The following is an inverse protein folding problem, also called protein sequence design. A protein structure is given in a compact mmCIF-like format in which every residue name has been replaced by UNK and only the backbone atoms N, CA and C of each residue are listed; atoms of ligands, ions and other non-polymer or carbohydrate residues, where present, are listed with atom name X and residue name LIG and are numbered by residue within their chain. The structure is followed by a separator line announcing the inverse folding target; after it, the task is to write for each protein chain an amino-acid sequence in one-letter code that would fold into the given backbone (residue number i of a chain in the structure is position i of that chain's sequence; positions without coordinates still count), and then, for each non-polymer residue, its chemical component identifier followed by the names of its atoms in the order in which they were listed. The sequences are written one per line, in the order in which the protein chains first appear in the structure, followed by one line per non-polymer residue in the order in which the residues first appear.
data_IF_083723020893
#
_entry.id   IF_083723020893
#
_cell.length_a   1.000
_cell.length_b   1.000
_cell.length_c   1.000
_cell.angle_alpha   90.00
_cell.angle_beta   90.00
_cell.angle_gamma   90.00
#
_symmetry.space_group_name_H-M   'P 1'
#
loop_
_entity.id
_entity.type
_entity.pdbx_description
1 polymer ?
#
# COMPACT_ATOMS: atom_id res chain seq x y z
N UNK A 1 1.97 -16.84 -12.78
CA UNK A 1 1.93 -15.93 -12.47
C UNK A 1 3.15 -15.16 -13.69
N UNK A 2 3.39 -14.77 -14.57
CA UNK A 2 4.03 -14.29 -14.97
C UNK A 2 4.63 -12.80 -14.53
N UNK A 3 5.38 -12.53 -13.96
CA UNK A 3 6.48 -11.43 -13.68
C UNK A 3 7.11 -10.77 -14.68
N UNK A 4 6.31 -9.54 -14.94
CA UNK A 4 6.45 -9.07 -15.95
C UNK A 4 7.95 -7.90 -15.30
N UNK A 5 9.42 -8.36 -16.47
CA UNK A 5 10.25 -7.65 -15.97
C UNK A 5 9.98 -6.57 -15.55
N UNK A 6 10.50 -5.67 -14.80
CA UNK A 6 10.74 -4.31 -14.47
C UNK A 6 11.24 -3.28 -15.52
N UNK A 7 10.79 -2.58 -15.82
CA UNK A 7 11.79 -1.85 -17.38
C UNK A 7 12.08 -0.35 -16.62
N UNK A 8 12.00 0.14 -15.27
CA UNK A 8 12.60 0.88 -15.27
C UNK A 8 13.01 1.09 -13.16
N UNK A 9 13.46 1.82 -12.62
CA UNK A 9 13.87 1.71 -10.92
C UNK A 9 12.75 1.94 -10.72
N UNK A 10 11.63 2.45 -10.51
CA UNK A 10 10.42 2.31 -10.03
C UNK A 10 9.62 1.66 -10.25
N UNK A 11 9.66 0.60 -10.63
CA UNK A 11 8.77 -0.72 -11.00
C UNK A 11 9.67 -1.86 -9.96
N UNK A 12 10.85 -1.93 -9.88
CA UNK A 12 11.73 -2.76 -8.92
C UNK A 12 11.42 -2.13 -7.60
N UNK A 13 11.19 -1.00 -7.12
CA UNK A 13 10.93 -0.24 -5.80
C UNK A 13 9.67 -0.63 -5.71
N UNK A 14 8.29 -0.72 -6.33
CA UNK A 14 7.45 -0.72 -6.58
C UNK A 14 7.32 -2.45 -6.15
N UNK A 15 7.99 -3.36 -6.79
CA UNK A 15 7.54 -4.40 -6.72
C UNK A 15 8.43 -5.25 -5.09
N UNK A 16 9.52 -4.37 -4.87
CA UNK A 16 9.88 -4.38 -3.83
C UNK A 16 9.12 -4.11 -2.38
N UNK A 17 8.12 -3.38 -2.53
CA UNK A 17 7.14 -2.74 -1.08
C UNK A 17 5.91 -3.73 -1.44
N UNK A 18 5.34 -4.26 -2.89
CA UNK A 18 4.17 -5.56 -2.59
C UNK A 18 5.11 -6.78 -2.20
N UNK A 19 6.13 -6.97 -2.13
CA UNK A 19 6.84 -8.41 -2.23
C UNK A 19 7.20 -8.00 0.09
N UNK A 20 7.13 -6.90 0.04
CA UNK A 20 7.46 -6.31 1.64
C UNK A 20 6.65 -6.78 2.05
N UNK A 21 5.06 -6.30 1.79
CA UNK A 21 3.56 -6.27 2.33
C UNK A 21 3.34 -7.59 2.38
N UNK A 22 3.39 -8.38 1.65
CA UNK A 22 3.39 -10.00 1.47
C UNK A 22 3.95 -10.85 2.54
N UNK A 23 5.42 -10.16 3.06
CA UNK A 23 5.95 -10.95 4.06
C UNK A 23 5.53 -11.41 5.24
N UNK A 24 4.69 -9.49 5.52
CA UNK A 24 4.17 -9.97 6.63
C UNK A 24 3.30 -10.22 7.14
N UNK A 25 2.97 -11.38 7.70
CA UNK A 25 2.57 -12.50 8.71
C UNK A 25 2.89 -14.02 7.86
N UNK A 26 3.47 -13.80 6.69
CA UNK A 26 4.63 -15.05 6.04
C UNK A 26 5.45 -15.12 6.15
N UNK A 27 5.95 -14.60 7.24
CA UNK A 27 7.63 -14.64 7.43
C UNK A 27 8.56 -16.02 7.64
N UNK A 28 7.39 -17.47 7.38
CA UNK A 28 8.01 -18.04 7.04
C UNK A 28 8.28 -18.94 5.64
N UNK A 29 7.94 -18.22 4.86
CA UNK A 29 7.58 -18.31 3.57
C UNK A 29 9.32 -18.35 2.89
N UNK A 30 10.17 -19.56 2.88
CA UNK A 30 11.21 -19.15 1.72
C UNK A 30 11.40 -18.60 0.64
N UNK A 31 10.32 -19.06 0.13
CA UNK A 31 9.86 -19.05 -1.45
C UNK A 31 9.72 -17.26 -1.41
N UNK A 32 9.08 -16.60 -0.75
CA UNK A 32 8.69 -14.82 -0.53
C UNK A 32 10.03 -14.30 -0.37
N UNK A 33 10.65 -15.28 0.63
CA UNK A 33 11.97 -14.72 1.24
C UNK A 33 13.20 -14.45 0.51
N UNK A 34 12.96 -15.46 -0.45
CA UNK A 34 14.49 -15.28 -1.58
C UNK A 34 13.62 -13.97 -3.02
N UNK A 35 12.35 -14.23 -2.89
CA UNK A 35 12.06 -13.33 -4.16
C UNK A 35 11.80 -12.07 -3.47
N UNK A 36 11.91 -11.49 -2.17
CA UNK A 36 11.98 -10.35 -1.20
C UNK A 36 13.86 -9.79 -1.32
N UNK A 37 14.50 -10.89 -1.14
CA UNK A 37 15.81 -10.60 -1.29
C UNK A 37 16.11 -10.12 -2.96
N UNK A 38 16.00 -11.01 -3.78
CA UNK A 38 16.21 -10.61 -5.07
C UNK A 38 15.63 -9.46 -5.51
N UNK A 39 14.31 -8.79 -5.26
CA UNK A 39 14.13 -7.76 -5.23
C UNK A 39 14.72 -6.99 -4.60
N UNK A 40 15.44 -6.43 -3.47
CA UNK A 40 15.82 -5.65 -3.07
C UNK A 40 17.00 -5.67 -3.72
N UNK A 41 17.88 -6.66 -3.89
CA UNK A 41 18.89 -6.73 -4.52
C UNK A 41 19.27 -5.94 -6.14
N UNK A 42 17.78 -5.59 -6.44
CA UNK A 42 17.74 -5.04 -7.65
C UNK A 42 16.84 -3.85 -7.34
N UNK A 43 16.69 -3.65 -6.30
CA UNK A 43 16.73 -1.77 -6.06
C UNK A 43 17.53 -1.34 -5.31
N UNK A 44 18.15 -1.77 -4.80
CA UNK A 44 19.87 -1.34 -4.59
C UNK A 44 20.50 -0.87 -5.92
N UNK A 45 20.64 -1.38 -6.87
CA UNK A 45 21.30 -0.97 -8.35
C UNK A 45 21.09 0.16 -8.47
N UNK A 46 19.66 0.51 -8.29
CA UNK A 46 19.14 2.39 -8.60
C UNK A 46 18.83 2.60 -7.65
N UNK A 47 18.87 2.65 -6.32
CA UNK A 47 18.20 3.40 -4.92
C UNK A 47 19.41 2.90 -3.68
N UNK A 48 20.11 4.26 -3.00
CA UNK A 48 20.40 4.16 -2.15
C UNK A 48 19.86 3.06 -0.95
N UNK A 49 21.16 2.41 -0.36
CA UNK A 49 20.51 1.74 0.81
C UNK A 49 19.66 1.72 1.97
N UNK A 50 19.91 2.95 1.93
CA UNK A 50 19.33 3.46 3.57
C UNK A 50 18.18 3.97 3.14
N UNK A 51 17.73 4.28 1.73
CA UNK A 51 16.32 4.69 1.24
C UNK A 51 15.64 3.46 1.21
N UNK A 52 15.77 2.62 0.62
CA UNK A 52 15.37 0.75 0.20
C UNK A 52 15.15 0.41 1.39
N UNK A 53 15.90 0.64 2.69
CA UNK A 53 15.89 -0.21 4.08
C UNK A 53 14.63 0.92 4.85
N UNK A 54 14.69 1.86 4.32
CA UNK A 54 13.42 2.67 4.82
C UNK A 54 12.42 2.23 4.35
N UNK A 55 12.22 1.93 3.09
CA UNK A 55 11.05 1.74 2.58
C UNK A 55 10.73 0.57 2.72
N UNK A 56 11.42 -0.28 3.07
CA UNK A 56 10.84 -2.32 3.27
C UNK A 56 10.32 -1.95 5.07
N UNK A 57 10.96 -0.94 5.95
CA UNK A 57 10.42 -0.71 7.64
C UNK A 57 9.31 -0.03 7.35
N UNK A 58 9.05 0.95 6.19
CA UNK A 58 7.82 1.48 5.98
C UNK A 58 6.49 0.52 5.58
N UNK A 59 6.64 -0.38 4.79
CA UNK A 59 5.73 -1.22 4.22
C UNK A 59 5.33 -2.02 5.44
N UNK A 60 6.14 -2.69 6.52
CA UNK A 60 5.95 -3.37 7.31
C UNK A 60 5.10 -2.74 8.02
N UNK A 61 5.68 -1.54 8.62
CA UNK A 61 4.66 -0.80 9.15
C UNK A 61 3.14 -0.92 9.24
N UNK A 62 2.96 -0.20 7.77
CA UNK A 62 2.09 0.11 6.87
C UNK A 62 1.10 -0.77 6.76
N UNK A 63 1.95 -2.52 6.89
CA UNK A 63 0.85 -3.71 6.49
C UNK A 63 0.68 -4.22 7.71
N UNK A 64 1.40 -3.85 8.91
CA UNK A 64 0.80 -4.58 10.31
C UNK A 64 0.04 -3.51 10.45
N UNK A 65 -0.56 -2.01 10.38
CA UNK A 65 -1.31 -1.44 10.60
C UNK A 65 -2.61 -2.32 9.83
N UNK A 66 -2.57 -2.18 8.60
CA UNK A 66 -3.72 -2.46 8.01
C UNK A 66 -4.61 -3.98 8.36
N UNK A 67 -3.43 -4.90 8.61
CA UNK A 67 -3.83 -6.17 9.56
C UNK A 67 -4.81 -5.81 10.56
N UNK A 68 -4.15 -5.17 11.48
CA UNK A 68 -4.93 -4.81 12.73
C UNK A 68 -6.23 -3.90 12.47
N UNK A 69 -6.70 -3.16 11.72
CA UNK A 69 -7.62 -2.03 11.66
C UNK A 69 -8.62 -3.30 10.95
N UNK A 70 -8.19 -3.82 9.84
CA UNK A 70 -9.03 -5.01 9.07
C UNK A 70 -9.51 -5.91 10.26
N UNK A 71 -8.48 -6.46 10.92
CA UNK A 71 -9.02 -7.31 12.16
C UNK A 71 -10.00 -6.24 13.43
N UNK A 72 -9.76 -5.50 13.54
CA UNK A 72 -10.22 -4.45 14.73
C UNK A 72 -11.82 -4.44 14.21
N UNK A 73 -12.12 -4.35 12.90
CA UNK A 73 -13.27 -4.42 11.97
C UNK A 73 -14.05 -5.76 11.89
N UNK A 74 -13.60 -6.53 12.21
CA UNK A 74 -14.25 -8.07 12.06
C UNK A 74 -15.33 -8.08 12.86
N UNK A 75 -16.61 -8.51 12.44
CA UNK A 75 -17.83 -8.61 13.17
C UNK A 75 -18.37 -9.84 13.26
N UNK A 76 -17.20 -10.95 13.56
CA UNK A 76 -17.54 -12.35 14.06
C UNK A 76 -17.83 -11.55 15.45
N UNK A 77 -18.47 -12.44 16.58
CA UNK A 77 -18.99 -11.93 17.75
C UNK A 77 -18.36 -12.38 18.67
N UNK A 78 -17.51 -13.19 18.60
CA UNK A 78 -16.25 -13.20 19.58
C UNK A 78 -15.40 -12.68 19.64
N UNK A 79 -14.76 -12.01 18.18
CA UNK A 79 -14.07 -11.14 17.63
C UNK A 79 -14.44 -9.49 18.27
N UNK A 80 -15.76 -9.23 18.04
CA UNK A 80 -16.27 -8.53 18.24
C UNK A 80 -16.30 -7.95 19.63
N UNK A 81 -16.74 -9.03 20.58
CA UNK A 81 -16.61 -8.94 22.35
C UNK A 81 -15.20 -8.51 22.68
N UNK A 82 -14.14 -9.51 21.90
CA UNK A 82 -12.77 -9.34 22.16
C UNK A 82 -12.32 -7.31 21.93
N UNK A 83 -13.02 -7.04 20.96
CA UNK A 83 -12.70 -5.81 20.49
C UNK A 83 -13.26 -4.80 21.41
N UNK A 84 -14.16 -4.89 21.64
CA UNK A 84 -15.31 -3.67 22.64
C UNK A 84 -14.74 -4.13 23.94
N UNK A 85 -14.19 -5.12 24.36
CA UNK A 85 -13.66 -5.83 25.91
C UNK A 85 -12.58 -5.02 26.06
N UNK A 86 -11.41 -5.05 25.21
CA UNK A 86 -9.75 -4.88 25.42
C UNK A 86 -9.27 -3.63 24.80
N UNK A 87 -10.13 -3.29 23.32
CA UNK A 87 -9.95 -2.50 22.17
C UNK A 87 -8.15 -2.23 21.73
N UNK A 88 -7.77 -3.48 22.15
CA UNK A 88 -6.16 -3.14 21.96
C UNK A 88 -5.95 -3.31 20.36
N UNK A 89 -6.35 -4.00 19.19
CA UNK A 89 -6.38 -3.89 18.36
C UNK A 89 -6.19 -2.52 17.27
N UNK A 90 -7.37 -1.85 17.76
CA UNK A 90 -7.91 -0.54 17.46
C UNK A 90 -6.67 0.13 17.67
N UNK A 91 -6.33 0.55 18.76
CA UNK A 91 -5.36 1.03 20.08
C UNK A 91 -3.99 0.93 19.27
N UNK A 92 -3.44 -0.04 19.18
CA UNK A 92 -2.31 -0.81 18.52
C UNK A 92 -2.21 -0.26 17.04
N UNK A 93 -3.51 -0.24 16.06
CA UNK A 93 -3.28 0.42 14.90
C UNK A 93 -3.08 1.62 14.87
N UNK A 94 -3.53 2.50 15.25
CA UNK A 94 -3.57 3.90 15.93
C UNK A 94 -2.10 4.09 16.03
N UNK A 95 -1.40 3.67 16.66
CA UNK A 95 -0.08 3.80 17.37
C UNK A 95 0.72 3.41 16.43
N UNK A 96 0.46 2.09 15.51
CA UNK A 96 1.87 2.16 14.12
C UNK A 96 1.00 3.03 13.32
N UNK A 97 0.08 3.77 13.24
CA UNK A 97 -0.54 5.03 12.40
C UNK A 97 0.59 6.11 12.53
N UNK A 98 0.91 6.54 14.39
CA UNK A 98 1.22 7.65 14.63
C UNK A 98 3.04 7.59 14.26
N UNK A 99 3.69 6.09 14.66
CA UNK A 99 5.14 6.07 14.03
C UNK A 99 5.18 5.53 12.81
N UNK A 100 4.48 4.99 11.76
CA UNK A 100 4.75 5.51 10.58
C UNK A 100 4.34 6.76 10.20
N UNK A 101 3.89 7.81 10.21
CA UNK A 101 3.66 9.06 10.23
C UNK A 101 5.49 9.54 10.71
N UNK A 102 5.37 9.66 11.99
CA UNK A 102 7.27 10.03 12.29
C UNK A 102 8.22 9.69 11.78
N UNK A 103 7.90 8.37 11.18
CA UNK A 103 9.10 7.41 10.74
C UNK A 103 9.31 8.34 9.09
N UNK A 104 7.98 9.19 8.57
CA UNK A 104 8.08 9.32 7.43
C UNK A 104 8.77 10.99 8.03
N UNK A 105 8.67 11.71 8.89
CA UNK A 105 9.28 12.72 9.37
C UNK A 105 10.36 12.91 10.12
N UNK A 106 10.80 11.99 10.21
CA UNK A 106 11.95 11.80 11.26
C UNK A 106 13.11 11.14 10.32
N UNK A 107 12.88 9.92 9.57
CA UNK A 107 13.73 9.15 8.37
C UNK A 107 13.59 9.02 7.31
N UNK A 108 12.67 9.02 6.36
CA UNK A 108 12.64 9.21 5.20
C UNK A 108 12.50 10.48 4.68
N UNK A 109 12.08 11.82 5.08
CA UNK A 109 11.98 13.03 4.52
C UNK A 109 13.36 13.67 4.65
N UNK A 110 14.56 13.34 5.65
CA UNK A 110 15.94 13.66 5.38
C UNK A 110 16.39 12.72 4.58
N UNK A 111 16.27 11.59 4.12
CA UNK A 111 17.03 10.89 3.13
C UNK A 111 16.62 10.92 1.67
N UNK A 112 15.05 11.75 1.12
CA UNK A 112 14.95 12.11 0.35
C UNK A 112 14.65 13.70 -0.57
N UNK A 113 15.45 14.57 1.17
CA UNK A 113 15.81 16.00 0.59
C UNK A 113 14.57 16.38 -0.01
N UNK A 114 13.30 16.10 -0.10
CA UNK A 114 11.79 16.75 -0.76
C UNK A 114 11.02 15.88 0.47
N UNK A 115 9.89 16.72 0.98
CA UNK A 115 8.80 16.33 1.53
C UNK A 115 7.93 15.36 0.82
N UNK A 116 7.42 16.13 0.09
CA UNK A 116 6.31 15.58 -1.39
C UNK A 116 6.66 14.50 -1.96
N UNK A 117 8.03 13.96 -1.72
CA UNK A 117 8.48 12.60 -2.08
C UNK A 117 8.49 11.97 -0.76
N UNK A 118 9.20 11.78 0.18
CA UNK A 118 8.52 10.88 1.35
C UNK A 118 6.98 10.99 1.30
N UNK A 119 6.19 11.89 1.65
CA UNK A 119 5.09 11.34 1.68
C UNK A 119 4.30 10.80 0.42
N UNK A 120 4.50 10.75 -0.91
CA UNK A 120 4.47 9.80 -1.78
C UNK A 120 4.58 8.52 -2.05
N UNK A 121 6.04 8.12 -1.27
CA UNK A 121 6.50 7.00 -0.75
C UNK A 121 5.72 6.35 0.26
N UNK A 122 5.34 7.07 1.19
CA UNK A 122 4.56 6.40 2.16
C UNK A 122 3.05 6.23 1.85
N UNK A 123 2.35 7.10 1.05
CA UNK A 123 1.10 6.76 0.17
C UNK A 123 1.56 5.27 -0.59
N UNK A 124 2.44 5.36 -1.06
CA UNK A 124 2.78 4.13 -2.23
C UNK A 124 2.55 2.94 -1.05
N UNK A 125 3.51 2.70 -0.33
CA UNK A 125 3.14 1.79 1.31
C UNK A 125 2.14 1.51 1.02
N UNK A 126 1.04 2.52 2.06
CA UNK A 126 -0.12 2.22 2.63
C UNK A 126 -0.87 2.20 1.51
N UNK A 127 -1.26 2.31 0.40
CA UNK A 127 -1.62 1.65 -0.45
C UNK A 127 -1.90 0.55 -0.99
N UNK A 128 -0.33 0.22 -1.01
CA UNK A 128 0.28 -1.52 -1.14
C UNK A 128 -0.14 -2.36 -0.52
N UNK A 129 -0.18 -1.94 0.80
CA UNK A 129 -0.69 -2.76 2.29
C UNK A 129 -2.24 -2.96 2.47
N UNK A 130 -2.89 -1.75 1.99
CA UNK A 130 -4.30 -2.27 1.74
C UNK A 130 -4.48 -2.66 1.12
N UNK A 131 -4.34 -3.04 -0.14
CA UNK A 131 -4.15 -3.84 -1.48
C UNK A 131 -3.80 -5.19 -1.16
N UNK A 132 -2.49 -4.97 -0.33
CA UNK A 132 -2.54 -6.78 0.28
C UNK A 132 -3.34 -6.86 0.95
N UNK A 133 -3.58 -6.80 2.00
CA UNK A 133 -4.59 -6.83 2.90
C UNK A 133 -6.15 -7.18 2.09
N UNK A 134 -6.91 -6.51 0.99
CA UNK A 134 -7.75 -6.73 0.77
C UNK A 134 -7.73 -8.04 -0.67
N UNK A 135 -6.66 -8.76 -1.03
CA UNK A 135 -6.47 -9.81 -1.50
C UNK A 135 -6.16 -11.10 -0.24
N UNK A 136 -5.76 -10.51 0.66
CA UNK A 136 -6.09 -11.50 1.91
C UNK A 136 -7.38 -12.02 2.25
N UNK A 137 -8.22 -10.89 2.31
CA UNK A 137 -9.58 -11.35 2.89
C UNK A 137 -10.53 -12.06 1.98
N UNK A 138 -10.19 -11.26 0.42
CA UNK A 138 -10.25 -11.98 -0.83
C UNK A 138 -10.04 -13.98 -0.97
N UNK A 139 -7.99 -14.23 -0.42
CA UNK A 139 -8.49 -15.53 -0.66
C UNK A 139 -8.63 -16.05 0.73
N UNK A 140 -9.04 -15.75 1.60
CA UNK A 140 -9.96 -16.47 3.08
C UNK A 140 -11.26 -16.07 2.62
N UNK A 141 -12.38 -15.37 1.96
CA UNK A 141 -13.55 -15.53 1.63
C UNK A 141 -14.47 -16.54 0.86
N UNK A 142 -14.25 -17.94 1.63
CA UNK A 142 -15.19 -19.08 0.84
C UNK A 142 -16.12 -18.82 -0.13
N UNK A 143 -16.46 -17.55 -0.10
CA UNK A 143 -17.32 -17.67 -1.05
C UNK A 143 -16.80 -17.26 -3.03
N UNK A 144 -15.17 -16.88 -2.94
CA UNK A 144 -14.32 -16.33 -3.57
C UNK A 144 -13.94 -17.60 -4.87
N UNK A 145 -13.77 -18.69 -3.43
CA UNK A 145 -13.18 -19.67 -4.27
C UNK A 145 -14.67 -20.86 -4.71
N UNK A 146 -15.38 -20.55 -3.98
CA UNK A 146 -17.29 -21.73 -4.63
C UNK A 146 -17.54 -20.49 -5.88
N UNK A 147 -17.42 -19.46 -5.57
CA UNK A 147 -18.39 -18.95 -7.04
C UNK A 147 -17.49 -18.47 -8.53
N UNK A 148 -16.27 -18.93 -8.30
CA UNK A 148 -15.47 -18.19 -9.40
C UNK A 148 -15.06 -16.95 -9.37
N UNK A 149 -15.48 -16.03 -8.85
CA UNK A 149 -15.46 -14.52 -8.51
C UNK A 149 -13.93 -14.32 -8.36
N UNK A 150 -13.40 -15.05 -7.68
CA UNK A 150 -11.72 -14.81 -7.32
C UNK A 150 -10.73 -15.10 -8.20
N UNK A 151 -11.05 -15.37 -9.13
CA UNK A 151 -10.35 -15.56 -10.58
C UNK A 151 -10.51 -14.34 -11.11
N UNK A 152 -11.85 -13.46 -10.95
CA UNK A 152 -12.19 -12.20 -11.83
C UNK A 152 -11.42 -11.19 -11.24
N UNK A 153 -11.44 -11.18 -9.99
CA UNK A 153 -10.82 -9.90 -9.30
C UNK A 153 -9.27 -10.21 -8.99
N UNK A 154 -8.65 -11.12 -9.52
CA UNK A 154 -7.08 -11.39 -9.32
C UNK A 154 -7.16 -10.98 -11.12
N UNK A 155 -7.81 -11.16 -12.08
CA UNK A 155 -7.42 -11.05 -13.36
C UNK A 155 -7.65 -9.38 -13.65
N UNK A 156 -8.26 -8.61 -12.00
CA UNK A 156 -8.56 -7.31 -12.59
C UNK A 156 -7.17 -6.45 -12.07
N UNK A 157 -7.09 -6.82 -10.77
CA UNK A 157 -5.99 -6.36 -10.33
C UNK A 157 -4.14 -6.72 -10.50
N UNK A 158 -4.67 -7.74 -11.84
CA UNK A 158 -3.08 -8.16 -12.47
C UNK A 158 -3.46 -6.66 -13.48
N UNK A 159 -4.29 -6.49 -14.29
CA UNK A 159 -4.67 -5.88 -15.32
C UNK A 159 -4.72 -4.11 -14.85
N UNK A 160 -4.83 -4.15 -13.83
CA UNK A 160 -5.22 -2.16 -12.90
C UNK A 160 -3.20 -1.71 -12.24
N UNK A 161 -1.90 -3.01 -12.31
CA UNK A 161 -0.95 -2.29 -12.42
C UNK A 161 -0.46 -1.03 -13.88
N UNK A 162 -1.38 -1.38 -14.88
CA UNK A 162 -1.34 -0.20 -15.93
C UNK A 162 -2.25 1.23 -15.54
N UNK A 163 -3.15 0.90 -14.50
CA UNK A 163 -3.37 2.47 -14.08
C UNK A 163 -2.88 3.10 -13.12
N UNK A 164 -2.32 2.62 -12.39
CA UNK A 164 -1.85 3.86 -11.45
C UNK A 164 -0.42 4.07 -12.40
N UNK A 165 -0.14 4.18 -13.29
CA UNK A 165 0.55 4.85 -14.79
C UNK A 165 0.00 6.09 -15.07
N UNK A 166 -1.55 5.76 -15.23
CA UNK A 166 -2.28 7.34 -15.88
C UNK A 166 -2.62 8.36 -14.84
N UNK A 167 -2.09 8.45 -13.50
CA UNK A 167 -2.42 9.64 -12.94
C UNK A 167 -0.91 10.72 -12.86
N UNK A 168 -0.43 10.75 -14.06
CA UNK A 168 0.19 11.79 -14.69
C UNK A 168 -0.57 12.65 -15.77
N UNK A 169 -0.65 13.64 -14.62
CA UNK A 169 -1.37 15.01 -15.16
C UNK A 169 -1.15 15.24 -16.45
N UNK A 170 -1.11 15.49 -17.65
CA UNK A 170 -0.56 16.32 -18.51
C UNK A 170 -0.84 18.02 -18.55
N UNK A 171 0.39 18.79 -17.73
CA UNK A 171 0.68 19.83 -17.09
C UNK A 171 0.13 21.00 -18.50
N UNK A 172 -0.25 20.55 -19.18
CA UNK A 172 -1.43 21.62 -20.70
C UNK A 172 -2.41 21.76 -20.50
N UNK A 173 -3.17 22.34 -19.63
CA UNK A 173 -4.63 23.67 -20.16
C UNK A 173 -5.42 23.64 -18.89
N UNK A 174 -5.05 24.33 -18.16
CA UNK A 174 -5.49 25.23 -17.60
C UNK A 174 -5.70 26.55 -18.39
N UNK A 175 -6.74 26.82 -18.73
CA UNK A 175 -7.82 27.83 -19.48
C UNK A 175 -8.38 28.48 -18.31
N UNK A 176 -8.07 29.74 -18.01
CA UNK A 176 -8.90 30.20 -16.99
C UNK A 176 -10.34 30.31 -17.04
N UNK A 177 -10.65 30.60 -16.02
CA UNK A 177 -12.05 30.54 -15.37
C UNK A 177 -12.42 31.34 -15.42
N UNK A 178 -13.35 32.25 -16.34
CA UNK A 178 -13.66 33.45 -16.19
C UNK A 178 -14.63 34.14 -15.06
N UNK A 179 -14.53 34.27 -13.76
CA UNK A 179 -15.55 34.77 -12.61
C UNK A 179 -16.50 35.48 -13.06
N UNK A 180 -16.80 35.65 -14.01
CA UNK A 180 -18.05 36.57 -14.48
C UNK A 180 -19.62 36.32 -15.14
N UNK A 181 -20.15 35.24 -13.99
CA UNK A 181 -21.38 34.99 -14.73
C UNK A 181 -22.46 34.77 -13.34
N UNK A 182 -22.74 35.69 -12.73
CA UNK A 182 -23.64 35.87 -11.49
C UNK A 182 -24.91 35.39 -11.91
N UNK A 183 -25.30 33.98 -11.92
CA UNK A 183 -26.90 33.59 -12.35
C UNK A 183 -27.61 34.45 -11.38
N UNK A 184 -28.78 35.00 -11.83
CA UNK A 184 -29.58 35.30 -11.05
C UNK A 184 -30.73 34.28 -10.49
N UNK A 185 -30.93 34.15 -8.79
CA UNK A 185 -32.35 33.19 -8.79
C UNK A 185 -33.25 33.35 -9.15
N UNK A 186 -34.07 32.07 -10.12
CA UNK A 186 -35.60 32.27 -10.50
C UNK A 186 -36.67 31.11 -9.45
N UNK A 187 -37.31 31.97 -8.50
CA UNK A 187 -37.93 31.92 -7.64
C UNK A 187 -37.63 30.84 -6.44
#
# INVERSE_FOLDING_TARGET
MHFHRPEGGNDVVARLVKLQCRLVGHETDETLQRDLSWAKSQALRHVPKDVVDAVCKLAELCMQKASLERYAERKQPLVFLYNCTLGRPLHHSQRLSEESRAFVSQVLQPLLEAPERAQGVWKVCLHSAWLEQNMRDWDGAQGGHITGASNGYKAICTTDSSLLMLTSVPAHKMQAFDSNQVGKPCF
#
